data_IF_253884521477
#
_entry.id   IF_253884521477
#
_cell.length_a   1.000
_cell.length_b   1.000
_cell.length_c   1.000
_cell.angle_alpha   90.00
_cell.angle_beta   90.00
_cell.angle_gamma   90.00
#
_symmetry.space_group_name_H-M   'P 1'
#
loop_
_entity.id
_entity.type
_entity.pdbx_description
1 polymer ?
#
# COMPACT_ATOMS: atom_id res chain seq x y z
N UNK A 1 13.39 -0.48 13.98
CA UNK A 1 12.17 0.26 14.28
C UNK A 1 13.27 1.04 15.84
N UNK A 2 11.72 2.05 16.49
CA UNK A 2 12.05 2.38 17.48
C UNK A 2 10.91 2.89 18.07
N UNK A 3 10.68 3.48 18.98
CA UNK A 3 9.31 3.60 19.94
C UNK A 3 8.60 4.87 19.36
N UNK A 4 8.87 5.03 18.22
CA UNK A 4 8.18 5.94 16.83
C UNK A 4 7.36 5.47 15.76
N UNK A 5 8.56 4.82 14.97
CA UNK A 5 8.64 4.28 13.83
C UNK A 5 9.08 2.76 13.29
N UNK A 6 8.36 2.73 12.40
CA UNK A 6 9.10 1.10 11.70
C UNK A 6 9.96 1.90 10.59
N UNK A 7 11.08 1.02 10.50
CA UNK A 7 12.20 1.79 9.73
C UNK A 7 12.57 0.34 8.58
N UNK A 8 12.00 0.92 7.41
CA UNK A 8 11.69 -0.36 6.13
C UNK A 8 12.95 -0.21 5.01
N UNK A 9 13.67 -1.16 4.77
CA UNK A 9 14.62 -0.40 3.57
C UNK A 9 14.86 -2.27 2.94
N UNK A 10 14.82 -2.08 1.71
CA UNK A 10 14.78 -2.74 0.71
C UNK A 10 16.30 -2.76 -0.32
N UNK A 11 17.03 -3.47 -0.68
CA UNK A 11 17.79 -3.72 -1.86
C UNK A 11 16.87 -4.62 -2.89
N UNK A 12 16.42 -4.60 -4.04
CA UNK A 12 15.89 -5.29 -5.07
C UNK A 12 16.61 -5.47 -5.97
N UNK A 13 17.09 -6.49 -6.32
CA UNK A 13 17.09 -7.13 -7.85
C UNK A 13 16.32 -8.03 -8.76
N UNK A 14 16.38 -7.32 -10.00
CA UNK A 14 15.34 -8.29 -10.50
C UNK A 14 15.84 -8.89 -11.94
N UNK A 15 15.85 -9.89 -12.17
CA UNK A 15 16.05 -10.31 -13.52
C UNK A 15 15.65 -10.16 -14.88
N UNK A 16 14.54 -9.21 -14.40
CA UNK A 16 13.55 -8.26 -15.92
C UNK A 16 13.68 -7.35 -15.82
N UNK A 17 13.27 -6.18 -16.47
CA UNK A 17 13.13 -4.84 -16.98
C UNK A 17 12.15 -4.24 -15.59
N UNK A 18 12.59 -3.63 -15.00
CA UNK A 18 11.55 -2.83 -13.98
C UNK A 18 10.30 -2.12 -14.03
N UNK A 19 9.16 -1.97 -13.84
CA UNK A 19 7.95 -1.10 -15.31
C UNK A 19 7.65 0.11 -14.00
N UNK A 20 7.22 0.98 -14.05
CA UNK A 20 6.62 2.17 -13.82
C UNK A 20 6.18 3.03 -14.52
N UNK A 21 4.67 2.81 -14.46
CA UNK A 21 4.42 3.95 -15.93
C UNK A 21 3.14 5.17 -15.03
N UNK A 22 2.74 4.23 -13.65
CA UNK A 22 1.54 5.10 -12.98
C UNK A 22 2.09 6.09 -12.09
N UNK A 23 1.30 7.35 -11.98
CA UNK A 23 2.31 8.15 -11.34
C UNK A 23 1.35 9.06 -10.49
N UNK A 24 -0.60 8.64 -10.68
CA UNK A 24 -1.21 9.14 -9.76
C UNK A 24 -1.59 8.49 -8.36
N UNK A 25 -1.54 9.00 -7.07
CA UNK A 25 -1.41 8.04 -6.07
C UNK A 25 -3.07 7.34 -6.09
N UNK A 26 -2.91 6.47 -5.13
CA UNK A 26 -4.08 5.71 -5.31
C UNK A 26 -4.19 4.89 -6.50
N UNK A 27 -3.36 4.61 -7.55
CA UNK A 27 -3.41 4.37 -9.30
C UNK A 27 -3.39 2.80 -8.99
N UNK A 28 -3.55 1.82 -9.26
CA UNK A 28 -3.76 0.30 -9.32
C UNK A 28 -2.09 -0.14 -9.83
N UNK A 29 -1.43 0.47 -9.28
CA UNK A 29 0.12 0.31 -9.53
C UNK A 29 0.42 -1.38 -9.57
N UNK A 30 -0.20 -2.44 -8.80
CA UNK A 30 -0.11 -3.84 -8.93
C UNK A 30 -0.80 -4.78 -10.11
N UNK A 31 -1.19 -3.82 -11.21
CA UNK A 31 -1.65 -4.72 -12.13
C UNK A 31 -0.68 -4.73 -13.68
N UNK A 32 0.61 -3.88 -13.55
CA UNK A 32 1.02 -3.63 -14.76
C UNK A 32 2.57 -3.24 -13.70
N UNK A 33 2.25 -1.96 -12.84
CA UNK A 33 4.27 -1.75 -12.14
C UNK A 33 4.88 -2.87 -11.88
N UNK A 34 6.04 -2.60 -11.72
CA UNK A 34 6.96 -3.30 -10.54
C UNK A 34 6.80 -2.45 -9.30
N UNK A 35 6.30 -3.11 -8.32
CA UNK A 35 6.08 -2.74 -6.59
C UNK A 35 6.96 -3.31 -5.82
N UNK A 36 6.86 -2.49 -4.48
CA UNK A 36 7.77 -3.17 -3.33
C UNK A 36 6.64 -3.05 -2.28
N UNK A 37 6.09 -3.62 -1.90
CA UNK A 37 5.03 -4.10 -1.05
C UNK A 37 5.28 -4.15 0.37
N UNK A 38 4.66 -3.79 1.46
CA UNK A 38 4.90 -3.66 2.95
C UNK A 38 3.29 -3.83 3.37
N UNK A 39 3.32 -5.57 3.83
CA UNK A 39 2.47 -5.74 4.70
C UNK A 39 2.45 -5.77 6.68
N UNK A 40 1.48 -4.82 6.95
CA UNK A 40 1.56 -4.86 8.58
C UNK A 40 0.45 -5.00 9.20
N UNK A 41 0.19 -5.97 10.13
CA UNK A 41 -0.56 -6.36 10.93
C UNK A 41 0.42 -5.93 12.30
N UNK A 42 0.11 -5.26 13.42
CA UNK A 42 0.60 -4.89 14.91
C UNK A 42 -0.15 -6.09 15.55
N UNK A 43 -1.31 -6.63 15.33
CA UNK A 43 -2.51 -7.52 15.70
C UNK A 43 -1.51 -8.97 16.03
N UNK A 44 -1.23 -9.58 14.44
CA UNK A 44 -1.05 -10.48 14.39
C UNK A 44 -2.38 -11.48 14.16
N UNK A 45 -3.39 -10.56 13.50
CA UNK A 45 -4.83 -11.54 13.68
C UNK A 45 -5.15 -11.83 12.43
N UNK A 46 -3.90 -11.40 11.11
CA UNK A 46 -4.54 -11.41 9.74
C UNK A 46 -5.61 -10.91 9.26
N UNK A 47 -6.20 -9.45 10.24
CA UNK A 47 -7.40 -9.01 9.72
C UNK A 47 -6.82 -7.18 10.03
N UNK A 48 -7.83 -6.64 9.08
CA UNK A 48 -7.75 -5.09 9.12
C UNK A 48 -5.87 -4.91 9.45
N UNK A 49 -5.06 -5.45 8.51
CA UNK A 49 -3.83 -4.88 8.13
C UNK A 49 -3.56 -4.23 6.96
N UNK A 50 -2.20 -3.40 7.54
CA UNK A 50 -2.21 -1.95 6.09
C UNK A 50 -1.52 -2.66 5.37
N UNK A 51 -2.03 -2.59 4.15
CA UNK A 51 -0.74 -2.65 2.72
C UNK A 51 -0.28 -1.31 2.40
N UNK A 52 0.71 -1.29 2.46
CA UNK A 52 1.63 0.21 1.35
C UNK A 52 2.56 -0.39 0.63
N UNK A 53 2.00 0.26 -1.08
CA UNK A 53 2.68 -0.59 -1.94
C UNK A 53 3.25 1.14 -2.62
N UNK A 54 4.48 0.93 -3.73
CA UNK A 54 5.14 2.13 -3.95
C UNK A 54 6.16 1.52 -5.12
N UNK A 55 5.60 2.23 -6.66
CA UNK A 55 6.28 1.70 -7.90
C UNK A 55 7.92 2.33 -7.44
N UNK A 56 9.00 2.17 -8.73
CA UNK A 56 10.14 2.78 -8.81
C UNK A 56 10.11 4.54 -8.79
N UNK A 57 8.52 5.34 -9.48
CA UNK A 57 8.77 6.07 -9.19
C UNK A 57 7.96 6.89 -8.17
N UNK A 58 8.27 6.25 -6.95
CA UNK A 58 7.52 6.71 -5.84
C UNK A 58 5.87 7.09 -6.10
N UNK A 59 5.45 6.42 -6.51
CA UNK A 59 3.64 6.76 -6.52
C UNK A 59 3.52 5.79 -5.98
N UNK A 60 2.10 5.89 -4.85
CA UNK A 60 2.28 5.39 -3.49
C UNK A 60 0.82 4.69 -3.94
N UNK A 61 0.31 3.50 -3.60
CA UNK A 61 -1.13 3.00 -3.24
C UNK A 61 -1.26 2.46 -1.80
N UNK A 62 -2.05 2.71 -0.93
CA UNK A 62 -2.29 2.05 0.22
C UNK A 62 -3.33 1.68 0.40
N UNK A 63 -3.89 0.32 1.05
CA UNK A 63 -5.31 0.50 1.53
C UNK A 63 -4.82 -0.38 2.94
N UNK A 64 -6.50 -0.51 3.52
CA UNK A 64 -6.42 -1.49 4.50
C UNK A 64 -7.25 -2.28 3.82
N UNK A 65 -6.65 -4.09 4.37
CA UNK A 65 -7.82 -5.01 3.71
C UNK A 65 -8.51 -5.74 5.43
N UNK A 66 -9.52 -5.55 5.12
CA UNK A 66 -10.56 -6.22 6.51
C UNK A 66 -10.14 -7.56 7.10
N UNK A 67 -9.54 -8.37 6.43
CA UNK A 67 -9.45 -10.19 5.98
C UNK A 67 -8.95 -10.10 4.86
N UNK A 68 -7.84 -11.63 4.60
CA UNK A 68 -7.55 -11.79 3.71
C UNK A 68 -7.84 -12.32 2.78
N UNK A 69 -8.21 -11.49 0.87
CA UNK A 69 -8.97 -12.21 0.20
C UNK A 69 -9.75 -13.68 0.14
N UNK A 70 -8.98 -14.55 0.35
CA UNK A 70 -9.30 -15.57 0.67
C UNK A 70 -10.27 -15.81 1.70
N UNK A 71 -10.57 -15.26 2.46
CA UNK A 71 -11.65 -15.44 3.38
C UNK A 71 -12.86 -14.42 3.15
N UNK A 72 -12.98 -13.74 1.49
CA UNK A 72 -13.74 -12.82 1.24
C UNK A 72 -13.52 -11.16 1.77
N UNK A 73 -12.35 -10.71 1.92
CA UNK A 73 -11.59 -9.64 2.15
C UNK A 73 -12.14 -8.61 1.23
N UNK A 74 -12.08 -7.84 1.67
CA UNK A 74 -12.80 -6.09 0.76
C UNK A 74 -11.82 -5.14 1.77
N UNK A 75 -11.21 -4.47 0.44
CA UNK A 75 -10.63 -3.27 0.06
C UNK A 75 -10.80 -2.29 0.88
N UNK A 76 -10.20 -1.64 1.78
CA UNK A 76 -11.00 -0.07 2.50
C UNK A 76 -9.94 0.98 1.89
N UNK A 77 -10.21 1.70 1.34
CA UNK A 77 -9.36 3.34 0.56
C UNK A 77 -9.90 3.90 0.12
N UNK A 78 -9.19 5.01 0.17
CA UNK A 78 -9.76 6.21 -0.48
C UNK A 78 -8.97 6.17 -2.38
N UNK A 79 -9.26 5.08 -2.71
CA UNK A 79 -9.38 4.64 -4.24
C UNK A 79 -10.97 4.03 -4.58
N UNK A 80 -11.32 3.14 -3.54
CA UNK A 80 -13.10 3.07 -3.77
C UNK A 80 -14.00 3.74 -3.38
N UNK A 81 -14.05 4.36 -2.49
CA UNK A 81 -14.75 4.88 -1.30
C UNK A 81 -14.34 6.90 -1.05
N UNK A 82 -15.10 7.34 -0.83
CA UNK A 82 -15.25 8.79 -0.26
C UNK A 82 -15.03 9.03 0.75
N UNK A 83 -14.22 9.84 1.49
CA UNK A 83 -14.40 10.79 3.49
C UNK A 83 -16.01 10.56 3.53
N UNK A 84 -15.88 9.47 4.95
CA UNK A 84 -17.42 9.38 5.43
C UNK A 84 -18.51 8.44 4.80
N UNK A 85 -17.42 7.40 3.77
CA UNK A 85 -17.90 5.81 2.92
C UNK A 85 -18.10 5.04 3.85
N UNK A 86 -18.42 3.95 3.84
CA UNK A 86 -18.48 2.85 4.95
C UNK A 86 -16.41 2.04 4.55
N UNK A 87 -16.60 2.22 3.59
CA UNK A 87 -14.93 1.57 2.74
C UNK A 87 -13.85 2.78 2.89
N UNK A 88 -14.06 3.80 3.36
CA UNK A 88 -13.18 4.85 2.83
C UNK A 88 -11.79 4.67 4.03
N UNK A 89 -10.68 4.29 3.76
CA UNK A 89 -9.56 4.68 4.80
C UNK A 89 -8.62 4.99 3.80
N UNK A 90 -7.79 6.06 4.60
CA UNK A 90 -6.63 7.33 4.19
C UNK A 90 -5.86 6.95 4.98
N UNK A 91 -4.43 6.64 5.09
CA UNK A 91 -3.43 7.79 5.98
C UNK A 91 -3.09 8.84 5.93
N UNK A 92 -4.00 9.48 6.85
CA UNK A 92 -3.99 10.88 7.18
C UNK A 92 -2.78 11.44 7.39
N UNK A 93 -2.42 12.29 6.51
CA UNK A 93 -1.39 13.09 6.46
C UNK A 93 -0.10 12.20 5.73
N UNK A 94 -0.68 11.51 5.04
CA UNK A 94 1.03 10.27 4.56
C UNK A 94 1.71 11.13 3.84
N UNK A 95 3.21 11.42 3.92
CA UNK A 95 3.86 12.02 3.62
C UNK A 95 5.08 11.02 2.88
N UNK A 96 4.93 10.89 1.32
CA UNK A 96 5.70 10.46 0.52
C UNK A 96 7.14 11.34 -0.08
N UNK A 97 8.02 10.75 -0.39
CA UNK A 97 9.28 11.43 -0.40
C UNK A 97 8.85 11.76 -2.23
N UNK A 98 7.86 12.55 -2.70
CA UNK A 98 7.30 12.16 -4.17
C UNK A 98 8.69 13.29 -4.99
N UNK A 99 8.79 13.13 -5.79
CA UNK A 99 9.83 14.20 -6.84
C UNK A 99 8.80 15.26 -6.43
#
# INVERSE_FOLDING_TARGET
WDDTYLYIGAEIMSDFGTMATFTERNAPIFQLDSDFEVFIDPGGTCHSYKELELNALNTVWNLMLNRPYDDGGSEYSGRIAQPGEEYYYDVKGQKTATR
#
